data_IF_284094648104
#
_entry.id   IF_284094648104
#
_cell.length_a   1.000
_cell.length_b   1.000
_cell.length_c   1.000
_cell.angle_alpha   90.00
_cell.angle_beta   90.00
_cell.angle_gamma   90.00
#
_symmetry.space_group_name_H-M   'P 1'
#
loop_
_entity.id
_entity.type
_entity.pdbx_description
1 polymer ?
#
# COMPACT_ATOMS: atom_id res chain seq x y z
N UNK A 1 23.28 3.79 6.27
CA UNK A 1 23.76 2.29 5.50
C UNK A 1 25.23 1.88 4.95
N UNK A 2 25.69 2.13 3.52
CA UNK A 2 26.27 1.81 2.86
C UNK A 2 27.80 1.39 3.92
N UNK A 3 28.46 2.36 4.62
CA UNK A 3 29.17 2.34 6.00
C UNK A 3 29.11 0.93 6.61
N UNK A 4 27.96 0.95 6.95
CA UNK A 4 28.03 -0.25 7.78
C UNK A 4 27.95 -1.52 7.09
N UNK A 5 27.06 -1.43 5.78
CA UNK A 5 27.35 -2.67 4.32
C UNK A 5 28.69 -3.19 4.62
N UNK A 6 29.62 -2.18 3.96
CA UNK A 6 30.90 -2.17 3.51
C UNK A 6 32.03 -2.75 4.82
N UNK A 7 31.33 -2.70 6.09
CA UNK A 7 32.23 -3.03 7.30
C UNK A 7 32.45 -4.52 7.65
N UNK A 8 33.76 -5.32 7.00
CA UNK A 8 34.36 -6.42 7.27
C UNK A 8 34.16 -7.16 8.76
N UNK A 9 33.65 -6.46 9.61
CA UNK A 9 33.33 -7.02 10.90
C UNK A 9 31.82 -7.54 10.58
N UNK A 10 31.25 -6.56 10.19
CA UNK A 10 29.81 -6.72 9.96
C UNK A 10 29.44 -8.39 8.98
N UNK A 11 28.89 -9.08 9.53
CA UNK A 11 28.67 -10.71 8.51
C UNK A 11 27.54 -11.06 8.73
N UNK A 12 26.27 -10.51 9.12
CA UNK A 12 24.70 -10.36 9.46
C UNK A 12 24.42 -9.76 8.17
N UNK A 13 23.04 -10.14 7.91
CA UNK A 13 22.51 -9.01 6.72
C UNK A 13 21.84 -8.14 6.88
N UNK A 14 21.76 -7.13 6.19
CA UNK A 14 21.64 -5.87 5.94
C UNK A 14 20.49 -5.27 5.75
N UNK A 15 19.39 -4.85 6.20
CA UNK A 15 17.95 -4.69 5.88
C UNK A 15 18.12 -2.86 5.58
N UNK A 16 18.11 -2.74 4.50
CA UNK A 16 18.20 -1.18 4.17
C UNK A 16 16.33 -0.69 4.05
N UNK A 17 16.22 0.09 5.33
CA UNK A 17 15.09 1.12 5.41
C UNK A 17 15.57 2.89 5.21
N UNK A 18 14.57 3.20 4.37
CA UNK A 18 14.30 4.94 4.08
C UNK A 18 13.55 5.44 2.82
N UNK A 19 11.88 5.65 2.97
CA UNK A 19 10.92 5.95 2.17
C UNK A 19 11.14 5.12 1.36
N UNK A 20 11.32 4.20 0.70
CA UNK A 20 11.13 3.45 -0.14
C UNK A 20 9.58 2.90 -0.27
N UNK A 21 9.04 4.02 -1.40
CA UNK A 21 7.59 4.38 -1.92
C UNK A 21 7.24 4.13 -3.56
N UNK A 22 8.60 3.38 -4.26
CA UNK A 22 8.92 2.93 -5.61
C UNK A 22 9.63 1.68 -5.86
N UNK A 23 9.50 0.92 -6.87
CA UNK A 23 10.24 -0.08 -7.24
C UNK A 23 11.25 0.33 -7.83
N UNK A 24 11.64 1.49 -8.21
CA UNK A 24 13.10 1.98 -8.47
C UNK A 24 13.37 2.80 -7.16
N UNK A 25 12.95 3.12 -6.21
CA UNK A 25 13.65 3.60 -5.01
C UNK A 25 13.89 2.08 -4.37
N UNK A 26 13.10 0.46 -4.66
CA UNK A 26 13.74 -0.34 -3.98
C UNK A 26 14.61 -0.79 -4.36
N UNK A 27 15.38 -0.80 -6.25
CA UNK A 27 16.14 -0.97 -6.95
C UNK A 27 17.78 -0.13 -6.54
N UNK A 28 17.08 1.14 -6.22
CA UNK A 28 18.28 1.80 -5.82
C UNK A 28 19.02 1.69 -4.72
N UNK A 29 18.04 0.81 -3.65
CA UNK A 29 18.84 0.89 -1.91
C UNK A 29 19.63 -0.14 -2.07
N UNK A 30 19.36 -1.33 -3.04
CA UNK A 30 20.45 -2.23 -3.75
C UNK A 30 21.65 -1.91 -4.23
N UNK A 31 21.50 -1.28 -5.57
CA UNK A 31 22.45 -0.82 -6.26
C UNK A 31 23.28 0.47 -5.49
N UNK A 32 22.63 1.18 -4.39
CA UNK A 32 23.88 2.28 -3.94
C UNK A 32 24.56 1.56 -2.45
N UNK A 33 23.72 1.35 -2.58
CA UNK A 33 24.02 0.75 -0.43
C UNK A 33 24.52 -0.81 -0.45
N UNK A 34 23.97 -1.74 -1.63
CA UNK A 34 24.29 -3.06 -1.38
C UNK A 34 23.79 -3.85 -0.45
N UNK A 35 22.97 -3.58 0.48
CA UNK A 35 21.76 -4.42 1.21
C UNK A 35 21.26 -5.48 0.75
N UNK A 36 20.81 -6.42 1.65
CA UNK A 36 20.63 -7.57 1.70
C UNK A 36 19.15 -7.86 1.79
N UNK A 37 18.50 -6.96 2.14
CA UNK A 37 17.28 -6.90 1.43
C UNK A 37 16.41 -5.46 1.55
N UNK A 38 14.96 -5.12 1.72
CA UNK A 38 14.61 -3.39 1.53
C UNK A 38 13.50 -4.05 2.59
N UNK A 39 13.49 -2.74 3.46
CA UNK A 39 12.17 -3.09 4.00
C UNK A 39 11.46 -1.96 3.63
N UNK A 40 9.67 -1.88 3.47
CA UNK A 40 9.16 -0.88 3.10
C UNK A 40 7.82 -0.84 4.30
N UNK A 41 7.40 0.45 4.47
CA UNK A 41 7.03 1.03 5.87
C UNK A 41 5.70 1.61 5.22
N UNK A 42 5.83 2.44 5.69
CA UNK A 42 4.43 3.38 5.27
C UNK A 42 4.21 3.56 3.48
N UNK A 43 4.47 3.31 2.69
CA UNK A 43 4.02 2.93 1.30
C UNK A 43 3.28 1.84 1.09
N UNK A 44 3.32 0.48 2.01
CA UNK A 44 2.28 -0.18 2.08
C UNK A 44 0.75 0.28 2.71
N UNK A 45 0.57 1.18 2.57
CA UNK A 45 -0.56 1.67 3.31
C UNK A 45 -1.81 1.95 2.27
N UNK A 46 -2.59 0.97 2.04
CA UNK A 46 -3.51 0.61 1.17
C UNK A 46 -2.77 0.39 -0.34
N UNK A 47 -1.69 -0.52 -0.14
CA UNK A 47 -0.89 -0.32 -1.34
C UNK A 47 -0.03 -1.71 -1.16
N UNK A 48 -0.87 -2.77 -0.77
CA UNK A 48 -0.19 -4.12 -0.72
C UNK A 48 0.73 -4.62 -1.26
N UNK A 49 0.40 -4.29 -2.79
CA UNK A 49 0.80 -4.67 -4.27
C UNK A 49 2.01 -4.18 -4.29
N UNK A 50 2.60 -2.90 -3.29
CA UNK A 50 4.03 -2.63 -3.71
C UNK A 50 5.65 -3.67 -4.15
N UNK A 51 5.20 -4.90 -2.70
CA UNK A 51 6.02 -5.79 -3.06
C UNK A 51 6.07 -6.92 -4.19
N UNK A 52 4.92 -6.97 -5.07
CA UNK A 52 4.45 -7.48 -6.17
C UNK A 52 5.24 -6.38 -7.18
N UNK A 53 5.46 -5.68 -7.68
CA UNK A 53 5.72 -4.60 -8.27
C UNK A 53 7.40 -4.20 -8.15
N UNK A 54 7.88 -4.05 -7.07
CA UNK A 54 9.40 -4.52 -6.52
C UNK A 54 10.13 -5.47 -6.69
N UNK A 55 9.80 -6.55 -6.73
CA UNK A 55 9.98 -7.82 -7.13
C UNK A 55 9.91 -8.28 -8.66
N UNK A 56 8.84 -7.76 -9.32
CA UNK A 56 9.05 -7.47 -10.82
C UNK A 56 10.30 -6.77 -11.61
N UNK A 57 9.95 -5.38 -11.07
CA UNK A 57 10.88 -4.64 -11.77
C UNK A 57 12.41 -5.00 -11.24
N UNK A 58 12.58 -5.50 -10.12
CA UNK A 58 14.40 -6.10 -9.84
C UNK A 58 14.48 -7.42 -10.42
N UNK A 59 13.60 -8.10 -11.45
CA UNK A 59 13.55 -9.01 -12.06
C UNK A 59 13.95 -8.63 -13.35
N UNK A 60 12.71 -7.60 -14.16
CA UNK A 60 13.05 -7.65 -15.08
C UNK A 60 13.40 -5.82 -15.53
N UNK A 61 13.08 -5.16 -14.69
CA UNK A 61 13.44 -3.58 -14.90
C UNK A 61 12.57 -2.84 -15.50
N UNK A 62 11.25 -3.42 -15.46
CA UNK A 62 9.81 -3.29 -16.17
C UNK A 62 8.82 -2.82 -15.37
N UNK A 63 8.19 -1.87 -14.79
CA UNK A 63 6.83 -0.71 -14.33
C UNK A 63 5.82 -1.74 -14.33
N UNK A 64 5.32 -2.69 -13.71
CA UNK A 64 3.59 -3.03 -13.02
C UNK A 64 2.92 -1.96 -13.73
N UNK A 65 1.70 -2.15 -14.15
CA UNK A 65 0.68 -1.13 -14.10
C UNK A 65 0.02 -1.46 -12.98
N UNK A 66 -0.85 0.01 -12.53
CA UNK A 66 -1.37 -0.31 -11.20
C UNK A 66 -2.41 -1.21 -11.52
N UNK A 67 -3.02 -1.39 -9.77
CA UNK A 67 -4.40 -2.27 -10.37
C UNK A 67 -5.36 -0.84 -10.40
N UNK A 68 -6.65 -1.56 -10.83
CA UNK A 68 -7.74 -1.10 -11.36
C UNK A 68 -8.99 -0.50 -9.90
N UNK A 69 -9.65 -0.08 -10.10
CA UNK A 69 -10.44 -0.03 -8.77
C UNK A 69 -11.14 -0.69 -8.51
N UNK A 70 -11.49 -2.07 -9.47
CA UNK A 70 -11.93 -3.67 -8.71
C UNK A 70 -11.26 -4.32 -8.15
N UNK A 71 -9.89 -4.34 -8.63
CA UNK A 71 -9.05 -5.12 -7.92
C UNK A 71 -8.59 -4.41 -7.27
N UNK A 72 -8.58 -3.65 -6.71
CA UNK A 72 -8.67 -2.66 -5.47
C UNK A 72 -9.47 -3.16 -4.49
N UNK A 73 -10.31 -3.20 -4.62
CA UNK A 73 -11.72 -3.41 -3.76
C UNK A 73 -12.02 -5.04 -3.47
N UNK A 74 -11.16 -5.63 -4.36
CA UNK A 74 -10.98 -7.10 -4.19
C UNK A 74 -9.87 -7.24 -3.13
N UNK A 75 -8.39 -6.70 -3.07
CA UNK A 75 -7.29 -6.76 -2.28
C UNK A 75 -7.90 -6.00 -1.05
N UNK A 76 -9.08 -4.85 -1.05
CA UNK A 76 -9.06 -4.43 0.66
C UNK A 76 -10.19 -5.58 1.46
N UNK A 77 -11.07 -5.66 0.39
CA UNK A 77 -12.07 -6.88 0.88
C UNK A 77 -11.59 -8.03 1.36
N UNK A 78 -10.46 -8.39 1.19
CA UNK A 78 -9.68 -9.83 1.87
C UNK A 78 -8.59 -9.05 2.78
N UNK A 79 -8.10 -8.12 2.06
CA UNK A 79 -7.44 -7.87 3.83
C UNK A 79 -8.46 -7.58 5.15
N UNK A 80 -9.58 -6.41 5.08
CA UNK A 80 -9.94 -6.69 5.40
C UNK A 80 -10.46 -7.90 6.64
N UNK A 81 -10.69 -8.87 5.37
CA UNK A 81 -11.43 -10.44 5.97
C UNK A 81 -10.57 -11.06 6.96
N UNK A 82 -9.01 -11.00 6.50
CA UNK A 82 -7.81 -11.70 7.28
C UNK A 82 -7.40 -10.51 8.63
N UNK A 83 -8.00 -9.49 8.68
CA UNK A 83 -7.56 -8.53 9.51
C UNK A 83 -8.40 -8.75 10.91
N UNK A 84 -9.91 -9.13 10.44
CA UNK A 84 -11.13 -9.70 10.99
C UNK A 84 -10.19 -10.87 12.00
N UNK A 85 -10.13 -11.97 11.34
CA UNK A 85 -10.18 -13.60 11.74
C UNK A 85 -8.76 -13.18 12.33
N UNK A 86 -7.80 -12.45 12.60
CA UNK A 86 -6.61 -13.06 13.53
C UNK A 86 -6.71 -11.59 14.67
N UNK A 87 -7.25 -10.21 13.97
CA UNK A 87 -7.39 -9.58 14.90
C UNK A 87 -8.69 -9.46 15.92
N UNK A 88 -9.72 -10.11 15.30
CA UNK A 88 -11.21 -9.41 15.94
C UNK A 88 -12.07 -8.34 15.36
N UNK A 89 -13.24 -8.39 15.48
CA UNK A 89 -14.09 -7.07 14.65
C UNK A 89 -13.62 -5.94 14.91
N UNK A 90 -13.37 -5.66 16.28
CA UNK A 90 -12.87 -4.34 16.34
C UNK A 90 -11.99 -3.60 16.22
N UNK A 91 -10.76 -4.42 16.35
CA UNK A 91 -9.37 -4.13 16.66
C UNK A 91 -9.10 -3.98 14.96
N UNK A 92 -9.65 -5.40 14.49
CA UNK A 92 -9.20 -5.62 12.73
C UNK A 92 -9.60 -4.22 12.23
N UNK A 93 -10.87 -3.44 12.48
CA UNK A 93 -11.51 -2.78 11.57
C UNK A 93 -10.56 -1.37 11.79
N UNK A 94 -10.43 -1.13 13.07
CA UNK A 94 -9.86 0.20 13.37
C UNK A 94 -8.37 0.09 12.82
N UNK A 95 -7.95 -0.87 12.80
CA UNK A 95 -6.51 -0.97 11.68
C UNK A 95 -6.58 -0.77 10.15
N UNK A 96 -7.79 -1.47 10.19
CA UNK A 96 -7.92 -1.46 8.18
C UNK A 96 -8.33 0.40 7.90
N UNK A 97 -8.69 1.46 8.59
CA UNK A 97 -9.08 2.63 8.44
C UNK A 97 -7.77 2.91 7.91
N UNK A 98 -6.64 3.07 8.40
CA UNK A 98 -5.60 3.52 7.34
C UNK A 98 -5.42 3.40 6.03
N UNK A 99 -5.41 1.89 5.73
CA UNK A 99 -4.99 0.91 4.70
C UNK A 99 -6.63 1.36 3.71
N UNK A 100 -7.71 1.65 4.37
CA UNK A 100 -9.07 2.07 3.59
C UNK A 100 -9.30 3.39 2.88
N UNK A 101 -8.56 4.69 3.93
CA UNK A 101 -8.04 5.61 3.02
C UNK A 101 -7.09 6.14 2.10
N UNK A 102 -6.42 5.11 2.01
CA UNK A 102 -5.56 5.15 1.29
C UNK A 102 -5.37 4.16 -0.06
N UNK A 103 -5.92 3.00 -0.39
CA UNK A 103 -6.57 2.19 -1.32
C UNK A 103 -7.22 3.24 -2.39
N UNK A 104 -7.78 3.99 -1.96
CA UNK A 104 -8.59 4.86 -3.03
C UNK A 104 -8.38 6.08 -3.31
N UNK A 105 -7.55 6.59 -2.52
CA UNK A 105 -6.84 7.57 -2.70
C UNK A 105 -7.04 8.40 -4.62
N UNK A 106 -7.48 9.22 -4.17
CA UNK A 106 -7.47 9.99 -6.04
C UNK A 106 -8.63 10.11 -6.77
N UNK A 107 -9.75 9.24 -6.40
CA UNK A 107 -10.80 9.07 -6.98
C UNK A 107 -11.73 10.55 -6.93
N UNK A 108 -12.48 10.83 -7.74
CA UNK A 108 -13.25 12.27 -7.60
C UNK A 108 -14.67 11.62 -6.94
N UNK A 109 -15.13 12.88 -6.17
CA UNK A 109 -16.08 12.93 -5.20
C UNK A 109 -15.64 11.98 -4.39
N UNK A 110 -15.06 11.10 -3.78
CA UNK A 110 -14.61 10.10 -2.86
C UNK A 110 -15.07 10.43 -1.79
N UNK A 111 -15.15 12.04 -1.04
CA UNK A 111 -15.48 11.86 0.67
C UNK A 111 -16.08 11.40 1.05
N UNK A 112 -17.74 11.22 0.81
CA UNK A 112 -18.39 10.43 1.79
C UNK A 112 -18.40 8.94 1.58
N UNK A 113 -18.24 8.07 0.79
CA UNK A 113 -17.67 6.82 0.42
C UNK A 113 -16.63 6.85 1.68
N UNK A 114 -15.37 7.81 1.41
CA UNK A 114 -14.17 7.79 2.58
C UNK A 114 -14.43 7.92 3.78
N UNK A 115 -15.78 8.48 4.01
CA UNK A 115 -16.00 8.92 5.34
C UNK A 115 -16.81 7.69 5.90
N UNK A 116 -17.90 6.71 5.47
CA UNK A 116 -18.79 5.60 5.35
C UNK A 116 -17.47 4.40 5.72
N UNK A 117 -16.36 4.40 5.04
CA UNK A 117 -15.38 3.22 5.24
C UNK A 117 -14.53 3.47 6.57
N UNK A 118 -14.09 4.68 6.97
CA UNK A 118 -13.40 5.05 8.14
C UNK A 118 -13.94 4.95 9.71
N UNK A 119 -15.47 4.96 9.23
CA UNK A 119 -16.62 5.95 10.52
C UNK A 119 -17.00 4.20 10.83
N UNK A 120 -17.67 3.75 9.75
CA UNK A 120 -18.45 2.25 10.45
C UNK A 120 -17.51 1.55 11.20
N UNK A 121 -18.41 0.45 12.16
CA UNK A 121 -17.43 -0.26 13.11
C UNK A 121 -18.49 -1.99 12.36
N UNK A 122 -19.10 -1.71 11.38
CA UNK A 122 -19.73 -2.91 11.00
C UNK A 122 -19.13 -2.98 9.44
N UNK A 123 -18.91 -4.52 9.53
CA UNK A 123 -17.60 -5.26 8.65
C UNK A 123 -18.63 -5.26 7.62
N UNK A 124 -19.80 -5.52 7.71
CA UNK A 124 -20.98 -5.99 6.73
C UNK A 124 -20.95 -4.45 5.55
N UNK A 125 -21.22 -3.65 6.06
CA UNK A 125 -21.35 -2.27 6.26
C UNK A 125 -19.89 -1.43 5.29
N UNK A 126 -18.75 -1.98 5.77
CA UNK A 126 -17.77 -1.42 4.74
C UNK A 126 -17.79 -2.44 3.69
N UNK A 127 -17.89 -4.06 4.02
CA UNK A 127 -17.54 -4.69 2.77
C UNK A 127 -18.61 -4.51 1.39
N UNK A 128 -20.14 -3.68 1.93
CA UNK A 128 -20.98 -3.27 1.03
C UNK A 128 -20.71 -1.76 0.51
N UNK A 129 -19.71 -1.34 1.18
CA UNK A 129 -19.40 -0.01 0.87
C UNK A 129 -18.30 -0.08 0.10
N UNK A 130 -17.65 -1.20 -0.10
CA UNK A 130 -16.47 -1.54 -1.41
C UNK A 130 -16.94 -1.89 -2.00
N UNK A 131 -18.06 -2.86 -2.07
CA UNK A 131 -18.56 -2.90 -3.51
C UNK A 131 -19.45 -1.87 -4.23
N UNK A 132 -20.16 -1.12 -3.49
CA UNK A 132 -20.67 0.13 -4.04
C UNK A 132 -19.51 1.06 -4.58
N UNK A 133 -18.34 1.39 -4.13
CA UNK A 133 -17.31 1.31 -5.04
C UNK A 133 -16.81 1.04 -6.36
N UNK A 134 -16.50 -0.43 -6.37
CA UNK A 134 -16.50 -0.98 -6.94
C UNK A 134 -17.56 -0.60 -8.48
N UNK A 135 -18.86 -0.85 -8.22
CA UNK A 135 -19.44 -0.22 -8.91
C UNK A 135 -19.93 1.02 -9.55
N UNK A 136 -19.49 2.22 -8.54
CA UNK A 136 -19.45 3.66 -8.96
C UNK A 136 -18.05 4.01 -9.97
N UNK A 137 -17.26 3.79 -9.25
CA UNK A 137 -15.82 4.11 -10.15
C UNK A 137 -15.09 3.01 -11.04
N UNK A 138 -15.54 1.74 -11.11
CA UNK A 138 -14.88 0.33 -11.77
C UNK A 138 -14.42 0.74 -12.96
N UNK A 139 -14.83 1.74 -13.58
CA UNK A 139 -14.15 2.16 -15.10
C UNK A 139 -13.31 3.21 -14.88
N UNK A 140 -13.24 3.99 -13.32
CA UNK A 140 -11.80 5.23 -13.49
C UNK A 140 -10.58 4.28 -13.60
N UNK A 141 -9.72 5.06 -14.17
CA UNK A 141 -8.26 5.04 -14.61
C UNK A 141 -7.53 5.41 -13.59
N UNK A 142 -7.22 4.83 -12.81
CA UNK A 142 -6.12 5.48 -11.68
C UNK A 142 -5.08 5.92 -11.79
N UNK A 143 -4.49 6.11 -13.36
CA UNK A 143 -3.74 7.14 -13.76
C UNK A 143 -4.30 8.83 -13.92
N UNK A 144 -5.58 8.29 -13.84
CA UNK A 144 -5.96 9.85 -13.60
C UNK A 144 -6.31 10.52 -12.37
N UNK A 145 -5.89 9.71 -11.55
CA UNK A 145 -6.19 9.89 -9.95
C UNK A 145 -4.89 10.88 -9.48
N UNK A 146 -5.62 12.38 -9.03
CA UNK A 146 -4.77 13.57 -9.03
C UNK A 146 -3.67 12.87 -7.79
N UNK A 147 -2.66 13.11 -7.60
CA UNK A 147 -1.50 12.74 -6.52
C UNK A 147 -2.47 13.46 -5.35
N UNK A 148 -2.65 13.36 -4.33
CA UNK A 148 -2.97 14.27 -3.39
C UNK A 148 -1.54 15.15 -2.71
N UNK A 149 -1.49 16.40 -2.59
CA UNK A 149 -0.37 16.71 -2.16
C UNK A 149 0.14 16.33 -1.45
N UNK A 150 1.68 15.65 -1.33
CA UNK A 150 2.43 15.46 -0.06
C UNK A 150 1.96 16.34 1.46
N UNK A 151 1.58 16.08 1.98
CA UNK A 151 1.38 16.50 3.18
C UNK A 151 2.83 16.73 3.99
N UNK A 152 4.07 17.55 4.23
CA UNK A 152 4.69 17.67 4.68
C UNK A 152 4.58 18.48 6.19
N UNK A 153 4.06 17.20 6.68
CA UNK A 153 3.65 17.43 8.52
C UNK A 153 3.81 16.55 9.17
N UNK A 154 5.18 16.64 9.41
CA UNK A 154 6.60 16.56 11.02
C UNK A 154 5.91 14.73 11.18
#
# INVERSE_FOLDING_TARGET
>A
IGKIKNDPRITIPIIGNGDVDSAEKCKQMFDRYGVDGVMIGRATYGRPWIFRECKHYLATGEILPQPSVVERVAIAKEHLAKSLEVKGDRVGILEMRRHLTNYFKGLPDFKQTRLKLVTSFDADEISSTLDYVAERWGDFDMRDAVPAPLSHDI
#
